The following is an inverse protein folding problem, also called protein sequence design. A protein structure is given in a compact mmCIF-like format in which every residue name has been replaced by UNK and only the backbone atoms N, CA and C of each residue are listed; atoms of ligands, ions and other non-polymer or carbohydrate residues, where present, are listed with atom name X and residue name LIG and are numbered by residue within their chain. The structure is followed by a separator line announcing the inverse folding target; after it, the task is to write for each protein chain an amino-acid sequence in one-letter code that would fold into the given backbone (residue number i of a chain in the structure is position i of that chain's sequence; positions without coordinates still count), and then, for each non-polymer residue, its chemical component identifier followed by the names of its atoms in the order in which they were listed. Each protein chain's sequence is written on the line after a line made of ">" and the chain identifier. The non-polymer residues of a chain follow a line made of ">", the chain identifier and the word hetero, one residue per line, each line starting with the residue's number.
data_IF_698710649285
#
_entry.id   IF_698710649285
#
_cell.length_a   1.000
_cell.length_b   1.000
_cell.length_c   1.000
_cell.angle_alpha   90.00
_cell.angle_beta   90.00
_cell.angle_gamma   90.00
#
_symmetry.space_group_name_H-M   'P 1'
#
loop_
_entity.id
_entity.type
_entity.pdbx_description
1 polymer ?
#
# COMPACT_ATOMS: atom_id res chain seq x y z
N UNK A 1 17.92 3.60 -16.17
CA UNK A 1 18.50 5.37 -15.82
C UNK A 1 17.38 5.81 -14.57
N UNK A 2 17.80 6.57 -13.52
CA UNK A 2 16.95 6.53 -12.41
C UNK A 2 15.53 8.25 -12.83
N UNK A 3 14.30 7.65 -12.92
CA UNK A 3 13.62 8.84 -12.65
C UNK A 3 14.09 10.21 -12.63
N UNK A 4 14.23 11.22 -13.40
CA UNK A 4 14.32 12.78 -13.07
C UNK A 4 13.95 13.29 -14.01
N UNK A 5 13.91 14.59 -13.60
CA UNK A 5 13.36 15.78 -14.10
C UNK A 5 11.69 15.39 -14.61
N UNK A 6 10.70 14.81 -14.14
CA UNK A 6 9.28 14.35 -14.31
C UNK A 6 8.58 15.56 -13.10
N UNK A 7 7.41 15.64 -13.61
CA UNK A 7 6.53 15.87 -12.69
C UNK A 7 5.18 14.86 -12.46
N UNK A 8 5.25 14.24 -10.87
CA UNK A 8 4.27 13.00 -10.82
C UNK A 8 3.53 13.72 -9.85
N UNK A 9 2.67 13.13 -9.81
CA UNK A 9 1.24 13.15 -9.10
C UNK A 9 0.80 12.03 -8.48
N UNK A 10 1.02 12.35 -6.95
CA UNK A 10 1.04 10.94 -5.98
C UNK A 10 -0.81 11.13 -5.24
N UNK A 11 -1.74 10.68 -5.86
CA UNK A 11 -2.71 10.40 -4.84
C UNK A 11 -2.60 9.83 -3.93
N UNK A 12 -3.14 9.48 -2.77
CA UNK A 12 -3.28 9.60 -1.14
C UNK A 12 -1.29 9.65 -0.83
N UNK A 13 -0.59 11.02 -1.11
CA UNK A 13 0.68 11.22 -0.84
C UNK A 13 1.09 11.50 0.50
N UNK A 14 0.18 11.91 1.19
CA UNK A 14 0.29 12.04 2.94
C UNK A 14 -0.03 10.57 3.34
N UNK A 15 -0.27 9.53 2.89
CA UNK A 15 -0.46 8.22 3.22
C UNK A 15 0.82 7.51 3.85
N UNK A 16 0.83 6.16 4.16
CA UNK A 16 2.14 5.43 4.42
C UNK A 16 3.20 5.43 3.56
N UNK A 17 2.78 4.84 2.56
CA UNK A 17 3.23 4.80 1.33
C UNK A 17 3.91 5.64 -0.24
N UNK A 18 2.76 6.56 0.13
CA UNK A 18 2.86 7.67 -0.67
C UNK A 18 3.98 8.84 -0.20
N UNK A 19 4.19 8.72 1.21
CA UNK A 19 4.87 9.56 1.82
C UNK A 19 6.44 9.31 1.21
N UNK A 20 6.84 8.27 1.64
CA UNK A 20 7.38 7.16 1.51
C UNK A 20 8.50 7.52 -0.27
N UNK A 21 7.28 6.62 -1.11
CA UNK A 21 7.77 7.45 -2.40
C UNK A 21 8.00 8.73 -2.61
N UNK A 22 7.19 9.95 -2.09
CA UNK A 22 7.30 11.03 -2.72
C UNK A 22 8.96 11.52 -2.36
N UNK A 23 9.41 10.76 -0.94
CA UNK A 23 10.46 11.52 -0.34
C UNK A 23 11.90 10.56 -1.28
N UNK A 24 11.32 9.45 -1.88
CA UNK A 24 12.42 8.50 -2.96
C UNK A 24 12.43 9.25 -4.31
N UNK A 25 11.34 10.30 -4.47
CA UNK A 25 11.06 11.02 -5.79
C UNK A 25 11.77 12.73 -5.96
N UNK A 26 11.45 13.49 -4.56
CA UNK A 26 11.86 14.79 -4.43
C UNK A 26 12.71 15.41 -4.71
N UNK A 27 13.88 14.75 -4.76
CA UNK A 27 15.48 15.27 -5.26
C UNK A 27 15.63 15.63 -6.58
N UNK A 28 14.85 14.76 -7.61
CA UNK A 28 15.12 14.38 -8.95
C UNK A 28 14.14 15.05 -9.46
N UNK A 29 13.11 15.03 -9.42
CA UNK A 29 11.72 15.34 -9.62
C UNK A 29 10.62 16.48 -9.25
N UNK A 30 9.74 16.79 -9.79
CA UNK A 30 8.57 17.67 -8.66
C UNK A 30 7.51 16.49 -8.81
N UNK A 31 7.34 16.74 -7.55
CA UNK A 31 6.07 15.86 -7.17
C UNK A 31 4.87 16.55 -6.47
N UNK A 32 3.75 16.37 -6.99
CA UNK A 32 2.50 16.87 -6.48
C UNK A 32 2.16 16.18 -5.70
N UNK A 33 1.85 16.01 -4.23
CA UNK A 33 0.77 15.46 -3.35
C UNK A 33 -0.86 15.21 -3.19
N UNK A 34 -1.24 14.74 -3.69
CA UNK A 34 -2.58 14.79 -3.23
C UNK A 34 -3.19 13.71 -1.57
N UNK A 35 -3.67 14.57 -0.88
CA UNK A 35 -4.82 13.52 0.43
C UNK A 35 -5.93 14.34 1.04
N UNK A 36 -6.46 13.43 1.45
CA UNK A 36 -7.51 14.07 2.75
C UNK A 36 -6.89 14.13 4.09
N UNK A 37 -6.18 13.45 4.39
CA UNK A 37 -5.92 13.90 5.64
C UNK A 37 -5.75 12.57 6.91
N UNK A 38 -6.87 11.83 6.19
CA UNK A 38 -7.63 10.67 7.16
C UNK A 38 -6.38 10.03 7.47
N UNK A 39 -5.36 9.46 7.18
CA UNK A 39 -3.70 8.92 7.77
C UNK A 39 -2.89 9.67 6.95
N UNK A 40 -2.54 10.51 8.02
CA UNK A 40 -1.09 11.54 7.99
C UNK A 40 0.09 11.09 8.26
N UNK A 41 0.87 10.83 7.35
CA UNK A 41 2.48 10.67 7.86
C UNK A 41 3.39 11.43 7.32
N UNK A 42 3.05 12.70 6.49
CA UNK A 42 3.74 13.81 5.94
C UNK A 42 3.67 15.01 6.81
N UNK A 43 2.88 15.05 7.51
CA UNK A 43 2.95 16.59 8.20
C UNK A 43 3.87 16.55 9.53
N UNK A 44 4.70 17.10 9.24
CA UNK A 44 5.44 17.44 10.46
C UNK A 44 7.19 16.62 10.15
N UNK A 45 6.88 16.23 9.27
CA UNK A 45 7.91 15.93 8.16
C UNK A 45 8.81 16.90 7.54
N UNK A 46 10.30 16.79 7.82
CA UNK A 46 11.17 17.56 6.85
C UNK A 46 10.38 17.58 5.32
N UNK A 47 9.83 16.51 5.10
CA UNK A 47 9.79 16.32 3.35
C UNK A 47 8.46 17.27 2.99
N UNK A 48 7.80 17.97 3.76
CA UNK A 48 6.55 19.13 4.02
C UNK A 48 7.10 19.89 3.29
N UNK A 49 8.02 19.75 3.80
CA UNK A 49 8.73 21.68 3.14
C UNK A 49 9.67 21.34 2.38
N UNK A 50 9.43 20.75 1.75
CA UNK A 50 10.72 20.00 0.58
C UNK A 50 10.56 21.21 -0.58
N UNK A 51 11.50 21.61 -1.15
CA UNK A 51 10.83 22.81 -2.48
C UNK A 51 10.41 22.00 -3.72
N UNK A 52 10.68 21.01 -3.66
CA UNK A 52 10.23 20.29 -4.76
C UNK A 52 8.76 18.97 -4.72
N UNK A 53 8.11 19.48 -3.58
CA UNK A 53 7.01 18.55 -3.19
C UNK A 53 5.70 20.14 -3.01
N UNK A 54 4.95 19.68 -3.97
CA UNK A 54 3.39 20.60 -3.29
C UNK A 54 2.55 19.86 -3.02
N UNK A 55 1.77 20.31 -1.88
CA UNK A 55 0.89 19.49 -1.29
C UNK A 55 -0.28 20.29 -1.40
N UNK A 56 -1.18 19.51 -1.63
CA UNK A 56 -2.86 19.72 -1.69
C UNK A 56 -3.71 18.95 -0.89
N UNK A 57 -4.13 19.94 -0.23
CA UNK A 57 -5.63 18.92 0.38
C UNK A 57 -6.24 18.87 0.05
N UNK A 58 -7.23 17.41 -0.41
CA UNK A 58 -8.23 17.36 -1.31
C UNK A 58 -8.91 15.77 -1.49
N UNK A 59 -9.58 15.45 -2.61
CA UNK A 59 -10.28 14.14 -2.10
C UNK A 59 -10.45 13.33 -3.31
N UNK A 60 -10.14 12.38 -3.47
CA UNK A 60 -9.97 11.68 -5.15
C UNK A 60 -11.47 11.44 -5.50
N UNK A 61 -12.63 11.57 -4.84
CA UNK A 61 -13.73 11.80 -5.06
C UNK A 61 -14.23 13.47 -5.82
N UNK A 62 -13.01 14.51 -6.01
CA UNK A 62 -13.35 15.16 -6.33
C UNK A 62 -12.98 15.66 -7.90
N UNK A 63 -13.50 15.01 -8.99
CA UNK A 63 -13.13 14.70 -10.34
C UNK A 63 -12.35 16.09 -10.92
N UNK A 64 -12.96 17.37 -10.61
CA UNK A 64 -12.51 18.66 -11.28
C UNK A 64 -10.94 19.12 -10.70
N UNK A 65 -10.59 18.59 -9.48
CA UNK A 65 -9.49 18.85 -8.69
C UNK A 65 -8.30 17.73 -9.36
N UNK A 66 -9.28 16.17 -9.67
CA UNK A 66 -8.42 15.52 -10.35
C UNK A 66 -7.61 15.93 -11.26
N UNK A 67 -8.85 16.65 -12.77
CA UNK A 67 -8.43 16.94 -13.64
C UNK A 67 -6.88 18.13 -13.57
N UNK A 68 -7.83 18.99 -12.56
CA UNK A 68 -6.42 20.29 -12.24
C UNK A 68 -5.05 19.82 -11.77
N UNK A 69 -4.44 19.08 -10.93
CA UNK A 69 -3.76 18.43 -10.21
C UNK A 69 -3.33 17.24 -11.35
N UNK A 70 -3.60 16.79 -12.55
CA UNK A 70 -3.49 15.77 -13.57
C UNK A 70 -2.71 17.18 -14.89
N UNK A 71 -2.63 18.34 -14.70
CA UNK A 71 -1.86 18.78 -15.97
C UNK A 71 -1.10 19.26 -15.73
N UNK A 72 -0.65 18.89 -17.11
CA UNK A 72 1.59 18.78 -17.37
C UNK A 72 2.46 17.78 -16.38
N UNK A 73 1.30 16.76 -15.51
CA UNK A 73 1.85 15.58 -14.87
C UNK A 73 2.43 14.59 -16.19
N UNK A 74 3.37 14.13 -16.20
CA UNK A 74 3.99 12.90 -17.11
C UNK A 74 3.78 11.51 -16.17
N UNK A 75 3.89 11.13 -14.84
CA UNK A 75 3.42 10.13 -14.30
C UNK A 75 2.23 10.49 -12.85
N UNK A 76 1.51 9.18 -12.68
CA UNK A 76 0.28 9.64 -11.79
C UNK A 76 0.73 7.71 -10.71
N UNK A 77 0.87 8.02 -9.63
CA UNK A 77 0.88 7.20 -8.48
C UNK A 77 -0.44 7.32 -7.87
N UNK A 78 -1.76 6.31 -7.81
CA UNK A 78 -2.66 6.28 -7.59
C UNK A 78 -2.74 5.01 -6.49
N UNK A 79 -2.29 5.66 -5.19
CA UNK A 79 -2.03 4.89 -3.61
C UNK A 79 -3.17 5.44 -2.76
N UNK A 80 -4.36 6.47 -3.22
CA UNK A 80 -5.39 7.00 -2.44
C UNK A 80 -6.19 5.61 -2.41
N UNK A 81 -6.85 4.90 -0.96
CA UNK A 81 -7.98 3.98 -0.79
C UNK A 81 -8.26 4.11 0.62
N UNK A 82 -9.51 4.15 0.84
CA UNK A 82 -9.79 3.49 2.40
C UNK A 82 -9.30 1.83 2.44
N UNK A 83 -8.15 1.51 3.15
CA UNK A 83 -7.64 0.24 3.97
C UNK A 83 -7.94 0.15 5.30
N UNK A 84 -7.85 -1.46 5.29
CA UNK A 84 -7.81 -2.26 6.98
C UNK A 84 -8.92 -2.53 7.01
N UNK A 85 -9.08 -3.52 7.67
CA UNK A 85 -10.19 -4.60 8.30
C UNK A 85 -11.32 -3.74 8.79
N UNK A 86 -11.15 -2.86 10.27
CA UNK A 86 -11.97 -2.42 11.14
C UNK A 86 -12.56 -1.18 10.11
N UNK A 87 -11.83 -0.26 9.79
CA UNK A 87 -12.62 0.99 8.49
C UNK A 87 -13.41 0.66 7.87
N UNK A 88 -13.20 -0.79 6.83
CA UNK A 88 -13.95 -1.51 5.69
C UNK A 88 -15.22 -1.91 6.38
N UNK A 89 -14.93 -2.65 7.77
CA UNK A 89 -16.44 -2.86 8.61
C UNK A 89 -17.01 -2.17 8.79
N UNK A 90 -16.43 -1.20 9.29
CA UNK A 90 -17.44 0.13 9.82
C UNK A 90 -17.95 1.11 8.99
N UNK A 91 -17.43 1.14 7.86
CA UNK A 91 -17.77 2.10 6.58
C UNK A 91 -17.84 1.63 5.44
N UNK A 92 -18.30 0.40 4.78
CA UNK A 92 -18.60 -0.36 3.78
C UNK A 92 -18.48 0.22 2.73
N UNK A 93 -19.74 1.38 2.52
CA UNK A 93 -20.13 2.65 1.61
C UNK A 93 -19.58 4.02 1.10
N UNK A 94 -18.65 3.80 2.13
CA UNK A 94 -17.60 5.03 2.20
C UNK A 94 -16.33 4.51 1.06
N UNK A 95 -15.99 2.93 1.80
CA UNK A 95 -15.00 2.19 1.22
C UNK A 95 -15.02 2.31 -0.27
N UNK A 96 -16.64 1.80 -1.00
CA UNK A 96 -16.69 1.45 -2.21
C UNK A 96 -16.56 2.83 -3.27
N UNK A 97 -17.20 3.97 -2.60
CA UNK A 97 -17.06 5.50 -2.95
C UNK A 97 -15.78 6.11 -3.62
N UNK A 98 -14.77 5.51 -2.24
CA UNK A 98 -13.20 5.75 -2.72
C UNK A 98 -12.38 5.18 -3.35
N UNK A 99 -12.75 4.15 -2.88
CA UNK A 99 -11.74 3.16 -4.06
C UNK A 99 -12.45 3.22 -5.40
N UNK A 100 -13.39 3.20 -5.59
CA UNK A 100 -13.85 2.92 -7.01
C UNK A 100 -14.08 3.94 -7.49
N UNK A 101 -14.76 5.17 -6.96
CA UNK A 101 -15.22 6.52 -7.78
C UNK A 101 -14.18 7.28 -7.97
N UNK A 102 -13.20 6.88 -6.84
CA UNK A 102 -11.91 7.82 -6.79
C UNK A 102 -10.92 7.07 -7.76
N UNK A 103 -10.77 6.11 -7.93
CA UNK A 103 -10.01 5.04 -9.07
C UNK A 103 -10.57 5.78 -10.55
N UNK A 104 -11.69 6.06 -10.94
CA UNK A 104 -12.61 6.14 -11.91
C UNK A 104 -11.95 7.73 -12.35
N UNK A 105 -12.08 8.52 -11.36
CA UNK A 105 -11.71 10.13 -11.50
C UNK A 105 -9.79 10.22 -11.70
N UNK A 106 -9.62 9.32 -11.40
CA UNK A 106 -8.16 9.18 -11.41
C UNK A 106 -7.78 9.00 -12.61
N UNK A 107 -8.13 8.13 -13.39
CA UNK A 107 -8.22 7.26 -14.48
C UNK A 107 -8.84 8.43 -15.65
N UNK A 108 -9.68 9.20 -15.33
CA UNK A 108 -11.04 10.42 -16.20
C UNK A 108 -9.63 11.06 -16.61
N UNK A 109 -9.03 11.56 -15.17
CA UNK A 109 -8.12 12.95 -15.43
C UNK A 109 -6.64 12.30 -15.72
N UNK A 110 -6.57 11.30 -15.84
CA UNK A 110 -5.03 10.32 -16.96
C UNK A 110 -5.47 11.13 -18.02
N UNK A 111 -6.81 10.22 -18.55
CA UNK A 111 -6.93 10.15 -20.26
C UNK A 111 -6.82 12.16 -20.50
N UNK A 112 -7.28 13.05 -19.95
CA UNK A 112 -7.49 14.09 -19.98
C UNK A 112 -5.85 14.59 -20.17
N UNK A 113 -4.71 13.78 -19.60
CA UNK A 113 -3.30 14.30 -19.81
C UNK A 113 -2.50 13.67 -21.13
N UNK A 114 -3.14 12.77 -22.05
CA UNK A 114 -2.43 11.78 -23.34
C UNK A 114 -2.47 13.35 -23.86
N UNK A 115 -1.29 13.12 -25.06
CA UNK A 115 -0.25 12.09 -25.26
C UNK A 115 0.91 12.46 -24.06
N UNK A 116 0.84 13.15 -23.02
CA UNK A 116 2.04 13.71 -22.25
C UNK A 116 2.66 12.75 -21.21
N UNK A 117 1.52 12.04 -20.73
CA UNK A 117 1.38 11.02 -19.97
C UNK A 117 2.04 9.75 -20.09
N UNK A 118 3.65 9.38 -19.06
CA UNK A 118 4.27 8.27 -19.81
C UNK A 118 3.82 6.84 -18.40
N UNK A 119 2.89 7.34 -17.26
CA UNK A 119 2.92 6.24 -16.87
C UNK A 119 1.83 6.32 -15.61
N UNK A 120 0.79 5.51 -15.18
CA UNK A 120 -0.09 5.28 -14.54
C UNK A 120 0.21 4.21 -13.31
N UNK A 121 0.62 4.18 -12.30
CA UNK A 121 0.60 2.68 -11.32
C UNK A 121 -0.47 2.89 -10.72
N UNK A 122 -1.65 2.30 -10.69
CA UNK A 122 -2.77 1.72 -9.86
C UNK A 122 -2.18 0.70 -8.82
N UNK A 123 -2.17 1.49 -7.65
CA UNK A 123 -2.44 0.40 -6.62
C UNK A 123 -3.40 -0.48 -6.01
N UNK A 124 -3.59 -1.60 -6.42
CA UNK A 124 -4.41 -2.75 -6.12
C UNK A 124 -4.32 -3.32 -5.19
N UNK A 125 -4.33 -4.43 -4.45
CA UNK A 125 -4.62 -5.38 -3.42
C UNK A 125 -3.61 -7.01 -3.52
N UNK A 126 -3.50 -7.66 -2.90
CA UNK A 126 -2.85 -8.73 -2.58
C UNK A 126 -4.26 -9.38 -2.09
N UNK A 127 -5.48 -8.79 -1.64
CA UNK A 127 -6.46 -9.35 -1.07
C UNK A 127 -7.53 -10.00 -2.20
N UNK A 128 -7.52 -9.39 -3.27
CA UNK A 128 -8.17 -9.76 -4.58
C UNK A 128 -7.96 -11.42 -4.76
N UNK A 129 -7.09 -12.11 -3.77
CA UNK A 129 -6.49 -13.23 -4.49
C UNK A 129 -7.76 -14.27 -3.15
N UNK A 130 -8.82 -13.38 -2.16
CA UNK A 130 -9.56 -14.41 -1.36
C UNK A 130 -8.51 -14.06 -0.12
N UNK A 131 -9.32 -15.36 0.65
CA UNK A 131 -8.71 -16.04 1.99
C UNK A 131 -7.74 -17.07 1.77
N UNK A 132 -7.01 -17.65 0.55
CA UNK A 132 -6.33 -18.74 0.59
C UNK A 132 -5.50 -18.18 -0.94
N UNK A 133 -4.33 -17.77 -0.20
CA UNK A 133 -3.32 -17.49 -1.45
C UNK A 133 -1.81 -17.76 -0.89
N UNK A 134 -1.88 -18.60 -1.57
CA UNK A 134 -0.52 -19.57 -1.87
C UNK A 134 0.48 -19.27 -3.24
N UNK A 135 1.50 -18.63 -3.20
CA UNK A 135 2.16 -18.38 -3.78
C UNK A 135 1.22 -17.73 -5.66
N UNK A 136 0.36 -17.20 -5.33
CA UNK A 136 -0.43 -16.80 -6.22
C UNK A 136 0.30 -16.35 -7.29
N UNK A 137 -0.03 -16.12 -8.62
CA UNK A 137 0.26 -15.72 -9.89
C UNK A 137 -0.53 -14.25 -10.25
N UNK A 138 -0.54 -13.47 -10.46
CA UNK A 138 -0.94 -12.21 -11.04
C UNK A 138 -2.49 -12.40 -11.94
N UNK A 139 -2.51 -13.67 -12.76
CA UNK A 139 -3.90 -13.85 -13.67
C UNK A 139 -4.51 -15.12 -13.21
N UNK A 140 -4.02 -14.95 -11.98
CA UNK A 140 -5.12 -15.85 -11.26
C UNK A 140 -6.68 -15.08 -11.04
N UNK A 141 -7.58 -16.39 -11.23
CA UNK A 141 -8.87 -15.91 -10.58
C UNK A 141 -9.02 -16.11 -9.50
N UNK A 142 -9.68 -14.91 -9.04
CA UNK A 142 -9.56 -13.87 -7.79
C UNK A 142 -10.95 -14.30 -7.41
N UNK A 143 -11.09 -15.14 -6.04
CA UNK A 143 -12.46 -15.88 -5.17
C UNK A 143 -12.79 -15.18 -3.96
N UNK A 144 -13.30 -14.25 -4.27
CA UNK A 144 -13.57 -12.89 -2.97
C UNK A 144 -14.71 -13.64 -2.21
N UNK A 145 -15.21 -13.47 -0.74
CA UNK A 145 -15.74 -14.51 -0.10
C UNK A 145 -17.94 -13.67 -0.10
N UNK A 146 -18.21 -14.15 0.27
CA UNK A 146 -20.08 -13.99 0.12
C UNK A 146 -20.55 -12.58 0.07
N UNK A 147 -21.54 -12.32 -1.01
CA UNK A 147 -21.98 -10.62 -0.95
C UNK A 147 -22.95 -10.21 0.61
N UNK A 148 -22.85 -9.13 1.29
CA UNK A 148 -22.98 -9.11 2.53
C UNK A 148 -22.19 -9.06 3.18
N UNK A 149 -20.96 -9.71 3.47
CA UNK A 149 -19.75 -9.77 4.41
C UNK A 149 -19.05 -8.49 3.89
N UNK A 150 -19.35 -7.53 4.55
CA UNK A 150 -18.54 -6.45 4.49
C UNK A 150 -17.01 -6.32 4.67
N UNK A 151 -16.25 -6.99 5.73
CA UNK A 151 -14.57 -7.29 5.26
C UNK A 151 -14.30 -7.39 3.82
N UNK A 152 -15.04 -7.96 2.69
CA UNK A 152 -14.50 -8.19 1.58
C UNK A 152 -14.98 -6.53 0.72
N UNK A 153 -16.19 -5.45 0.83
CA UNK A 153 -15.91 -4.66 0.13
C UNK A 153 -14.60 -3.89 -0.48
N UNK A 154 -13.59 -4.16 0.40
CA UNK A 154 -12.35 -3.91 0.13
C UNK A 154 -11.40 -4.26 -1.33
N UNK A 155 -11.68 -5.33 -1.50
CA UNK A 155 -11.12 -6.30 -2.47
C UNK A 155 -11.91 -6.14 -3.25
N UNK A 156 -13.25 -6.23 -3.32
CA UNK A 156 -14.29 -6.03 -4.69
C UNK A 156 -14.15 -4.61 -5.19
N UNK A 157 -13.91 -3.81 -4.25
CA UNK A 157 -13.26 -2.17 -4.54
C UNK A 157 -12.07 -2.00 -5.50
N UNK A 158 -11.49 -2.71 -5.00
CA UNK A 158 -9.91 -2.44 -5.52
C UNK A 158 -9.80 -3.51 -6.94
N UNK A 159 -10.53 -4.57 -7.32
CA UNK A 159 -10.37 -5.59 -7.94
C UNK A 159 -11.37 -4.43 -8.94
N UNK A 160 -12.39 -4.60 -8.85
CA UNK A 160 -13.15 -3.70 -9.78
C UNK A 160 -12.06 -2.18 -10.51
N UNK A 161 -11.17 -1.55 -9.72
CA UNK A 161 -10.48 -0.55 -10.17
C UNK A 161 -9.40 -1.02 -11.01
N UNK A 162 -9.19 -2.27 -10.63
CA UNK A 162 -7.95 -3.07 -11.37
C UNK A 162 -8.68 -3.48 -12.53
N UNK A 163 -9.83 -3.92 -12.81
CA UNK A 163 -10.47 -4.27 -14.43
C UNK A 163 -10.75 -2.84 -15.09
N UNK A 164 -10.98 -1.57 -14.14
CA UNK A 164 -10.93 -0.27 -14.80
C UNK A 164 -9.99 0.37 -15.59
N UNK A 165 -8.45 0.11 -14.72
CA UNK A 165 -7.21 0.65 -15.30
C UNK A 165 -6.96 -0.54 -16.28
N UNK A 166 -7.26 -1.71 -16.33
CA UNK A 166 -7.10 -2.45 -17.43
C UNK A 166 -7.80 -2.40 -18.61
N UNK A 167 -9.48 -2.26 -19.01
CA UNK A 167 -9.82 -1.56 -20.15
C UNK A 167 -9.66 -0.29 -20.68
N UNK A 168 -9.28 0.88 -19.51
CA UNK A 168 -8.91 2.08 -20.21
C UNK A 168 -7.46 1.78 -21.01
N UNK A 169 -6.61 1.17 -20.57
CA UNK A 169 -5.57 0.51 -21.27
C UNK A 169 -5.65 -0.22 -22.48
N UNK A 170 -6.32 -1.03 -22.43
CA UNK A 170 -6.84 -1.76 -23.87
C UNK A 170 -7.87 -1.19 -25.08
N UNK A 171 -8.86 0.13 -24.41
CA UNK A 171 -9.47 0.68 -25.39
C UNK A 171 -9.07 2.35 -25.91
N UNK A 172 -7.88 2.65 -24.08
CA UNK A 172 -7.73 4.35 -24.80
C UNK A 172 -6.08 4.35 -24.98
N UNK A 173 -5.52 3.31 -24.90
CA UNK A 173 -3.71 3.32 -24.74
C UNK A 173 -3.01 3.68 -23.63
N UNK A 174 -3.70 4.32 -23.14
CA UNK A 174 -3.44 4.50 -21.06
C UNK A 174 -2.44 4.09 -20.63
N UNK A 175 -1.37 4.19 -20.38
CA UNK A 175 0.07 3.49 -19.71
C UNK A 175 0.08 3.52 -18.61
N UNK A 176 -1.09 2.11 -18.06
CA UNK A 176 -1.70 1.69 -16.59
C UNK A 176 -0.31 0.81 -16.42
N UNK A 177 0.11 0.45 -14.94
CA UNK A 177 0.42 -0.48 -14.46
C UNK A 177 -0.10 -0.92 -13.02
N UNK A 178 -0.60 -1.57 -12.81
CA UNK A 178 -1.58 -2.46 -11.66
C UNK A 178 -0.26 -2.73 -10.92
N UNK A 179 0.12 -2.69 -9.81
CA UNK A 179 0.44 -3.61 -8.30
C UNK A 179 -0.51 -3.88 -7.16
N UNK A 180 -0.03 -5.21 -7.12
CA UNK A 180 -0.70 -5.68 -5.64
C UNK A 180 0.55 -6.12 -4.28
N UNK A 181 0.24 -4.76 -3.78
CA UNK A 181 1.15 -5.16 -2.27
C UNK A 181 0.59 -6.23 -1.75
N UNK A 182 1.91 -6.97 -0.94
CA UNK A 182 1.77 -8.02 -0.30
C UNK A 182 1.89 -7.79 1.46
N UNK A 183 0.88 -7.20 2.37
CA UNK A 183 1.20 -6.69 3.82
C UNK A 183 2.24 -6.02 3.76
N UNK A 184 2.36 -4.92 3.72
CA UNK A 184 3.48 -3.74 3.58
C UNK A 184 3.43 -3.13 5.46
N UNK A 185 4.61 -3.11 5.50
CA UNK A 185 4.73 -2.30 6.96
C UNK A 185 6.55 -1.31 6.89
N UNK A 186 6.65 -0.50 8.10
CA UNK A 186 7.42 -0.15 8.03
C UNK A 186 7.50 1.30 9.31
N UNK A 187 8.61 1.75 8.78
CA UNK A 187 8.67 3.56 9.59
C UNK A 187 7.33 4.22 8.56
N UNK A 188 6.31 5.51 9.44
CA UNK A 188 5.61 6.00 9.28
C UNK A 188 3.86 5.08 8.56
N UNK A 189 4.15 3.74 9.28
CA UNK A 189 2.77 3.41 8.96
C UNK A 189 1.96 3.66 10.24
N UNK A 190 0.85 4.57 9.60
CA UNK A 190 -0.09 4.80 10.19
C UNK A 190 -1.56 4.05 10.07
N UNK A 191 -2.63 3.67 11.26
CA UNK A 191 -3.29 2.90 10.51
C UNK A 191 -2.93 1.37 11.01
N UNK A 192 -4.55 0.39 10.64
CA UNK A 192 -4.23 -0.50 11.68
C UNK A 192 -3.17 -1.50 10.88
N UNK A 193 -3.20 -2.45 11.11
CA UNK A 193 -2.20 -3.57 11.16
C UNK A 193 -1.44 -4.55 12.48
N UNK A 194 -1.46 -5.76 12.09
CA UNK A 194 -0.50 -6.44 13.23
C UNK A 194 0.39 -6.25 14.08
N UNK A 195 2.06 -5.96 13.05
CA UNK A 195 3.03 -4.94 13.15
C UNK A 195 3.01 -3.74 14.16
N UNK A 196 1.93 -3.03 13.53
CA UNK A 196 2.14 -1.76 14.48
C UNK A 196 1.45 -2.01 15.82
N UNK A 197 0.25 -2.96 16.02
CA UNK A 197 -0.61 -3.26 17.07
C UNK A 197 0.25 -3.85 18.09
N UNK A 198 1.34 -4.60 17.79
CA UNK A 198 2.36 -5.54 18.51
C UNK A 198 3.22 -4.58 18.75
N UNK A 199 3.64 -3.95 17.86
CA UNK A 199 4.93 -2.96 18.50
C UNK A 199 4.43 -1.80 19.57
N UNK A 200 3.33 -1.36 18.94
CA UNK A 200 2.40 -0.12 20.14
C UNK A 200 2.11 -0.87 21.53
N UNK A 201 1.44 -2.04 21.69
CA UNK A 201 1.64 -2.97 22.93
C UNK A 201 2.65 -3.22 23.77
N UNK A 202 3.77 -3.67 22.97
CA UNK A 202 5.19 -4.47 23.61
C UNK A 202 5.60 -2.82 23.71
N UNK A 203 6.09 -2.03 23.52
CA UNK A 203 6.17 -0.52 24.01
C UNK A 203 5.49 0.19 24.67
N UNK A 204 4.44 -0.31 25.02
CA UNK A 204 3.43 0.44 26.24
C UNK A 204 3.98 -0.23 27.31
N UNK A 205 4.53 -1.95 27.26
CA UNK A 205 4.57 -2.69 28.57
C UNK A 205 3.34 -3.49 28.36
N UNK A 206 2.01 -3.55 27.20
CA UNK A 206 1.00 -4.18 27.40
C UNK A 206 1.03 -5.74 26.62
N UNK A 207 0.26 -6.35 27.04
CA UNK A 207 0.14 -7.91 26.42
C UNK A 207 -0.25 -7.50 24.47
N UNK A 208 0.65 -8.48 23.88
CA UNK A 208 0.37 -9.08 22.80
C UNK A 208 -0.91 -9.16 21.83
N UNK A 209 -1.82 -9.00 21.68
CA UNK A 209 -3.47 -9.72 21.63
C UNK A 209 -3.32 -9.75 20.33
N UNK A 210 -3.55 -11.57 19.99
CA UNK A 210 -3.41 -11.88 18.52
C UNK A 210 -5.08 -12.60 18.50
N UNK A 211 -5.76 -12.19 17.48
CA UNK A 211 -7.56 -12.36 16.93
C UNK A 211 -7.18 -13.79 16.57
N UNK A 212 -8.31 -14.26 16.87
CA UNK A 212 -7.90 -16.37 16.85
C UNK A 212 -6.95 -16.91 17.09
N UNK A 213 -5.86 -17.96 16.51
CA UNK A 213 -5.12 -19.01 17.21
C UNK A 213 -3.54 -18.43 16.94
N UNK A 214 -3.47 -17.55 16.06
CA UNK A 214 -2.30 -16.89 15.23
C UNK A 214 -2.09 -17.44 14.56
N UNK A 215 -2.15 -18.79 13.95
CA UNK A 215 -2.38 -19.75 12.68
C UNK A 215 -1.96 -18.93 11.56
N UNK A 216 -2.79 -17.60 11.08
CA UNK A 216 -2.89 -17.02 9.79
C UNK A 216 -0.97 -17.06 9.32
N UNK A 217 -1.01 -17.52 8.02
CA UNK A 217 0.19 -16.90 8.05
C UNK A 217 0.02 -15.88 6.57
N UNK A 218 1.17 -14.99 6.76
CA UNK A 218 1.88 -13.65 5.95
C UNK A 218 3.14 -13.38 5.72
N UNK A 219 3.08 -13.06 4.28
CA UNK A 219 4.34 -12.67 3.70
C UNK A 219 4.44 -11.43 4.16
N UNK A 220 5.69 -10.63 4.60
CA UNK A 220 5.63 -9.50 5.04
C UNK A 220 6.65 -8.69 3.79
N UNK A 221 6.30 -7.54 3.22
CA UNK A 221 7.02 -6.41 2.89
C UNK A 221 7.87 -5.28 3.36
N UNK A 222 8.62 -5.43 3.37
CA UNK A 222 8.94 -3.75 4.11
C UNK A 222 8.61 -2.35 2.96
N UNK A 223 8.56 -1.28 3.66
CA UNK A 223 8.37 -0.61 2.85
C UNK A 223 9.06 0.42 1.56
N UNK A 224 10.22 -0.11 2.37
CA UNK A 224 11.24 0.30 1.12
C UNK A 224 11.45 -0.80 -0.41
N UNK A 225 11.23 -1.76 0.10
CA UNK A 225 10.92 -2.50 -1.21
C UNK A 225 9.89 -2.67 -1.80
N UNK A 226 8.74 -2.23 -1.66
CA UNK A 226 7.39 -1.84 -1.71
C UNK A 226 7.69 0.07 -3.12
N UNK A 227 8.26 0.36 -1.98
CA UNK A 227 8.97 1.77 -3.30
C UNK A 227 9.60 1.41 -4.26
N UNK A 228 10.56 0.59 -4.43
CA UNK A 228 11.48 0.04 -5.35
C UNK A 228 10.93 -0.51 -6.26
N UNK A 229 10.31 -1.22 -5.70
CA UNK A 229 8.88 -2.21 -7.09
C UNK A 229 8.06 -0.99 -7.79
N UNK A 230 7.69 0.29 -6.83
CA UNK A 230 7.24 1.31 -7.80
C UNK A 230 7.93 1.92 -8.47
N UNK A 231 8.93 2.41 -7.88
CA UNK A 231 9.77 3.34 -9.20
C UNK A 231 10.17 2.26 -9.72
N UNK A 232 10.53 0.91 -10.26
CA UNK A 232 10.83 -0.32 -11.30
C UNK A 232 9.77 -0.08 -12.27
N UNK A 233 8.34 -0.13 -11.59
CA UNK A 233 7.01 0.06 -12.40
C UNK A 233 6.76 0.96 -12.90
N UNK A 234 7.31 2.26 -13.01
CA UNK A 234 7.33 4.27 -13.27
C UNK A 234 8.70 3.81 -14.14
N UNK A 235 9.58 3.38 -14.26
CA UNK A 235 10.40 3.19 -15.20
C UNK A 235 10.58 2.58 -16.58
N UNK A 236 10.39 0.93 -16.20
CA UNK A 236 10.56 -0.03 -17.17
C UNK A 236 9.67 -0.19 -18.02
N UNK A 237 10.21 0.09 -19.64
CA UNK A 237 8.46 -0.32 -20.39
C UNK A 237 8.39 -1.41 -20.26
N UNK A 238 8.36 -2.74 -20.06
CA UNK A 238 7.95 -3.75 -20.11
C UNK A 238 6.76 -4.01 -19.15
N UNK A 239 6.21 -3.21 -18.35
CA UNK A 239 5.85 -2.72 -17.25
C UNK A 239 4.32 -2.45 -17.36
N UNK A 240 4.06 -1.54 -18.64
CA UNK A 240 2.97 -1.38 -19.61
C UNK A 240 2.11 -2.30 -19.41
N UNK A 241 0.85 -2.12 -19.12
CA UNK A 241 -0.37 -3.12 -19.35
C UNK A 241 -0.32 -4.66 -18.70
N UNK A 242 0.57 -4.35 -17.55
CA UNK A 242 0.72 -5.21 -16.98
C UNK A 242 0.44 -5.27 -15.55
N UNK A 243 0.16 -6.37 -14.55
CA UNK A 243 -0.26 -6.42 -13.18
C UNK A 243 1.02 -7.31 -12.45
N UNK A 244 1.43 -6.67 -11.52
CA UNK A 244 2.86 -7.41 -10.28
C UNK A 244 2.43 -7.58 -9.13
N UNK A 245 2.38 -8.74 -9.16
CA UNK A 245 2.92 -8.96 -7.00
C UNK A 245 4.11 -8.47 -6.35
N UNK A 246 3.81 -7.77 -5.65
CA UNK A 246 4.48 -6.85 -4.98
C UNK A 246 4.82 -7.23 -3.46
N UNK A 247 5.92 -8.30 -2.57
CA UNK A 247 5.97 -8.63 -1.48
C UNK A 247 7.66 -9.50 -1.24
N UNK A 248 7.70 -10.13 -0.46
CA UNK A 248 8.51 -11.01 0.47
C UNK A 248 8.78 -11.86 0.58
N UNK A 249 8.28 -13.30 -0.09
CA UNK A 249 8.04 -14.52 -0.14
C UNK A 249 8.92 -15.04 1.09
N UNK A 250 10.11 -14.27 1.45
CA UNK A 250 11.25 -15.14 2.45
C UNK A 250 10.70 -14.86 3.87
N UNK A 251 10.28 -13.78 3.99
CA UNK A 251 8.93 -13.13 4.84
C UNK A 251 8.32 -13.71 5.39
N UNK A 252 8.25 -15.00 5.37
CA UNK A 252 6.66 -15.56 5.90
C UNK A 252 6.25 -16.00 6.98
N UNK A 253 5.61 -15.55 7.91
CA UNK A 253 5.65 -16.38 9.32
C UNK A 253 4.52 -16.42 9.43
N UNK A 254 3.92 -17.19 10.71
CA UNK A 254 2.40 -17.02 11.30
C UNK A 254 2.77 -15.65 12.22
N UNK A 255 1.19 -15.36 12.18
CA UNK A 255 1.35 -14.02 13.70
C UNK A 255 1.24 -14.51 15.08
N UNK A 256 1.41 -15.65 15.12
CA UNK A 256 1.88 -16.39 16.37
C UNK A 256 3.67 -16.07 16.32
N UNK A 257 4.44 -16.37 15.34
CA UNK A 257 5.47 -16.03 15.36
C UNK A 257 6.40 -14.44 15.12
N UNK A 258 5.15 -13.93 14.52
CA UNK A 258 5.08 -12.78 14.67
C UNK A 258 5.40 -11.68 15.93
N UNK A 259 4.83 -12.45 16.39
CA UNK A 259 4.46 -11.68 17.98
C UNK A 259 5.65 -12.23 18.66
N UNK A 260 6.26 -12.91 18.68
CA UNK A 260 7.58 -13.43 19.38
C UNK A 260 8.17 -12.56 18.83
N UNK A 261 8.78 -12.53 17.68
CA UNK A 261 9.71 -11.92 17.08
C UNK A 261 9.67 -10.53 17.65
N UNK A 262 8.49 -9.85 17.57
CA UNK A 262 8.60 -8.23 18.21
C UNK A 262 8.62 -8.29 19.57
N UNK A 263 8.12 -8.97 20.08
CA UNK A 263 8.22 -9.42 22.05
C UNK A 263 9.41 -9.55 22.28
N UNK A 264 10.48 -10.56 21.33
CA UNK A 264 12.00 -10.38 21.68
C UNK A 264 12.84 -9.29 21.45
N UNK A 265 12.70 -8.73 20.20
CA UNK A 265 12.98 -7.63 19.31
C UNK A 265 12.71 -6.12 20.30
N UNK A 266 11.71 -6.05 21.16
CA UNK A 266 11.29 -4.93 21.54
C UNK A 266 12.18 -4.81 23.11
N UNK A 267 12.27 -6.64 23.42
CA UNK A 267 12.49 -6.90 25.25
C UNK A 267 11.15 -7.04 25.63
N UNK A 268 9.75 -6.88 25.74
CA UNK A 268 8.41 -6.19 26.23
C UNK A 268 7.94 -7.35 27.40
N UNK A 269 7.72 -7.09 28.48
CA UNK A 269 7.59 -8.54 29.31
C UNK A 269 6.02 -9.07 29.13
N UNK A 270 5.24 -8.21 28.70
CA UNK A 270 3.81 -8.32 28.53
C UNK A 270 3.69 -9.71 27.72
N UNK A 271 2.62 -10.55 27.88
CA UNK A 271 2.53 -11.94 27.49
C UNK A 271 1.45 -12.18 26.28
N UNK A 272 1.60 -12.74 25.47
CA UNK A 272 0.96 -12.99 24.29
C UNK A 272 -0.08 -13.72 24.75
N UNK A 273 -1.35 -13.20 24.48
CA UNK A 273 -2.92 -13.18 24.73
C UNK A 273 -3.58 -13.70 23.07
N UNK A 274 -4.65 -14.55 23.38
CA UNK A 274 -5.79 -14.80 22.48
C UNK A 274 -7.25 -14.18 23.11
N UNK A 275 -7.80 -13.65 22.00
CA UNK A 275 -8.71 -13.65 21.41
C UNK A 275 -9.26 -14.19 20.00
N UNK A 276 -10.94 -14.08 20.70
CA UNK A 276 -11.48 -14.81 19.30
C UNK A 276 -11.87 -13.67 18.50
N UNK A 277 -11.84 -14.39 17.26
CA UNK A 277 -12.25 -13.84 15.81
C UNK A 277 -13.33 -13.94 15.91
N UNK A 278 -13.90 -12.95 14.91
CA UNK A 278 -15.79 -12.78 15.28
C UNK A 278 -15.69 -12.88 13.56
N UNK A 279 -15.08 -12.96 12.64
CA UNK A 279 -15.31 -12.61 11.18
C UNK A 279 -14.38 -13.44 10.59
N UNK A 280 -14.50 -13.23 9.05
CA UNK A 280 -13.79 -13.90 8.38
C UNK A 280 -12.90 -13.30 7.78
N UNK A 281 -11.43 -13.80 7.83
CA UNK A 281 -10.01 -13.41 8.20
C UNK A 281 -9.38 -14.44 6.75
N UNK A 282 -8.12 -13.77 6.14
CA UNK A 282 -7.28 -14.18 5.73
C UNK A 282 -5.99 -15.47 6.05
N UNK A 283 -6.71 -16.49 5.93
CA UNK A 283 -5.68 -17.74 6.44
C UNK A 283 -4.43 -17.20 5.79
N UNK A 284 -4.12 -17.59 4.63
CA UNK A 284 -2.80 -17.92 4.14
C UNK A 284 -2.49 -16.86 2.81
N UNK A 285 -1.24 -15.69 2.99
CA UNK A 285 -1.01 -14.86 1.75
C UNK A 285 0.00 -14.70 1.68
N UNK A 286 0.70 -15.49 0.39
CA UNK A 286 1.94 -15.67 0.19
C UNK A 286 2.50 -15.32 -1.46
N UNK A 287 2.73 -14.19 -1.68
CA UNK A 287 3.14 -13.89 -3.73
C UNK A 287 3.61 -15.21 -3.87
N UNK A 288 3.57 -15.28 -5.22
CA UNK A 288 4.54 -15.45 -5.84
C UNK A 288 4.71 -14.17 -6.78
N UNK A 289 6.68 -13.90 -7.18
CA UNK A 289 7.19 -12.80 -7.11
C UNK A 289 7.82 -12.83 -9.08
N UNK A 290 7.75 -13.73 -9.28
CA UNK A 290 8.46 -14.40 -10.26
C UNK A 290 8.05 -13.46 -11.69
N UNK A 291 7.33 -13.31 -11.86
CA UNK A 291 6.71 -11.97 -12.91
C UNK A 291 7.29 -10.93 -12.50
N UNK A 292 7.40 -10.14 -11.52
CA UNK A 292 8.12 -8.93 -10.99
C UNK A 292 9.98 -8.90 -11.41
N UNK A 293 10.10 -10.33 -10.68
CA UNK A 293 11.79 -10.61 -11.37
C UNK A 293 12.30 -10.56 -12.39
N UNK A 294 11.59 -11.35 -13.30
CA UNK A 294 11.91 -11.09 -14.85
C UNK A 294 11.38 -10.69 -15.67
N UNK A 295 10.67 -9.58 -15.17
CA UNK A 295 10.07 -8.19 -16.52
C UNK A 295 10.74 -7.11 -15.36
N UNK A 296 10.73 -6.78 -14.27
CA UNK A 296 11.40 -5.60 -14.06
C UNK A 296 12.97 -5.68 -12.92
N UNK A 297 13.50 -7.06 -13.03
CA UNK A 297 14.24 -6.90 -12.23
C UNK A 297 14.28 -6.94 -10.42
N UNK A 298 12.77 -7.17 -9.52
CA UNK A 298 12.75 -6.75 -8.73
C UNK A 298 12.93 -7.93 -7.71
N UNK A 299 13.78 -7.72 -6.89
CA UNK A 299 13.71 -8.82 -5.74
C UNK A 299 13.56 -7.98 -4.20
N UNK A 300 13.19 -8.30 -3.11
CA UNK A 300 12.52 -8.06 -2.01
C UNK A 300 13.99 -7.77 -1.36
N UNK A 301 14.65 -7.10 -0.46
CA UNK A 301 16.36 -6.96 0.20
C UNK A 301 16.13 -7.16 1.74
N UNK A 302 15.29 -6.54 2.24
CA UNK A 302 15.19 -6.37 3.78
C UNK A 302 14.35 -7.67 4.43
N UNK A 303 14.74 -8.02 5.13
CA UNK A 303 14.56 -9.42 5.95
C UNK A 303 13.26 -8.58 7.12
N UNK A 304 12.97 -9.66 7.19
CA UNK A 304 11.49 -9.50 8.68
C UNK A 304 12.25 -8.69 9.52
N UNK A 305 13.32 -9.41 10.20
CA UNK A 305 13.62 -9.28 11.62
C UNK A 305 14.06 -7.64 11.35
N UNK A 306 15.21 -7.61 10.41
CA UNK A 306 16.43 -6.04 10.02
C UNK A 306 14.89 -4.97 9.75
N UNK A 307 13.96 -5.66 9.11
CA UNK A 307 12.67 -4.55 9.15
C UNK A 307 12.07 -4.45 10.06
N UNK A 308 11.69 -5.19 11.09
CA UNK A 308 11.27 -4.82 12.38
C UNK A 308 11.85 -4.17 13.58
N UNK A 309 13.19 -4.50 13.20
CA UNK A 309 14.31 -3.44 13.93
C UNK A 309 13.63 -2.05 13.97
N UNK A 310 14.09 -1.96 12.49
CA UNK A 310 14.05 -0.14 11.93
C UNK A 310 12.50 0.38 12.33
N UNK A 311 11.76 -1.04 11.99
CA UNK A 311 9.98 -0.46 12.35
C UNK A 311 10.36 -0.07 13.75
N UNK A 312 10.55 -0.63 14.81
CA UNK A 312 10.27 -0.50 16.33
C UNK A 312 11.26 0.69 17.05
N UNK A 313 12.37 1.04 15.96
CA UNK A 313 12.99 2.02 16.23
C UNK A 313 12.57 3.30 16.07
N UNK A 314 11.73 3.26 14.75
CA UNK A 314 10.51 4.69 14.21
C UNK A 314 9.75 4.79 15.66
N UNK A 315 8.88 3.77 16.12
CA UNK A 315 8.30 3.78 17.07
C UNK A 315 8.38 4.31 18.22
N UNK A 316 9.43 3.91 18.65
CA UNK A 316 10.28 4.49 19.88
C UNK A 316 11.21 5.45 19.82
N UNK A 317 11.40 6.33 18.75
CA UNK A 317 11.38 7.96 18.73
C UNK A 317 10.50 8.55 18.91
N UNK A 318 9.12 8.66 17.92
CA UNK A 318 8.06 9.33 18.86
C UNK A 318 7.42 9.29 19.60
N UNK A 319 7.35 7.88 20.68
CA UNK A 319 7.15 7.88 22.00
C UNK A 319 7.99 8.91 23.21
N UNK A 320 9.00 8.88 22.60
CA UNK A 320 9.98 10.00 23.31
C UNK A 320 9.36 11.43 22.77
N UNK A 321 9.61 12.08 21.79
CA UNK A 321 9.04 13.21 21.96
C UNK A 321 7.14 13.35 21.91
N UNK A 322 6.90 12.93 22.45
CA UNK A 322 5.33 13.01 23.19
C UNK A 322 5.54 13.06 24.73
N UNK A 323 6.39 12.96 24.96
CA UNK A 323 6.43 13.30 26.83
C UNK A 323 7.27 14.41 26.71
#
# INVERSE_FOLDING_TARGET
>A
MALSGKRILITGGAGFIGTTLARRLVDANEVVAVDNLHRDALTGTDLAEHPNLSFQQGDVLDGDLMRELAEGVTHIVHCAAIAGVDTVRESPVRTMRVNLIGTYNVLEAAVSTLPTLERLIDFSTSEVFGTHAFRVQEGQVSTIGSVGEARWTYAVSKLAGEHMAHAYHDELGLPTVTVHPFNVFGPGQIGGGAIRAFIEAALAGRDLTIHGDGSQIRAWCYVDDMVEATLLCLEHPGAIGNTFNVGNPRATVTIYDLAQRIKRLTGAGGEIVFQPLHYADVELRIPNVEKAREVLGFDAKVDLDEGLARTIAWYRSRTLESV
#
